data_IF_296606599842
#
_entry.id   IF_296606599842
#
_cell.length_a   1.000
_cell.length_b   1.000
_cell.length_c   1.000
_cell.angle_alpha   90.00
_cell.angle_beta   90.00
_cell.angle_gamma   90.00
#
_symmetry.space_group_name_H-M   'P 1'
#
loop_
_entity.id
_entity.type
_entity.pdbx_description
1 polymer ?
#
# COMPACT_ATOMS: atom_id res chain seq x y z
N UNK A 1 16.40 -13.82 7.92
CA UNK A 1 15.28 -14.62 7.16
C UNK A 1 15.75 -14.93 5.69
N UNK A 2 14.32 -15.94 5.90
CA UNK A 2 14.19 -17.34 4.80
C UNK A 2 13.14 -17.27 4.00
N UNK A 3 13.58 -17.26 2.64
CA UNK A 3 12.30 -16.90 2.02
C UNK A 3 10.93 -18.46 2.05
N UNK A 4 9.91 -18.35 2.77
CA UNK A 4 9.23 -19.63 2.69
C UNK A 4 8.08 -19.58 1.69
N UNK A 5 7.57 -18.65 0.46
CA UNK A 5 6.50 -18.83 -0.08
C UNK A 5 7.01 -17.75 -1.20
N UNK A 6 7.27 -17.76 -2.93
CA UNK A 6 7.73 -17.24 -3.62
C UNK A 6 5.81 -16.30 -3.97
N UNK A 7 5.05 -17.33 -4.11
CA UNK A 7 3.69 -17.16 -4.80
C UNK A 7 2.49 -17.26 -3.18
N UNK A 8 1.96 -16.39 -3.10
CA UNK A 8 0.87 -16.19 -1.94
C UNK A 8 -0.27 -15.44 -2.48
N UNK A 9 -1.16 -16.58 -2.99
CA UNK A 9 -2.64 -15.76 -3.37
C UNK A 9 -3.33 -15.15 -2.79
N UNK A 10 -3.36 -15.49 -1.14
CA UNK A 10 -4.39 -15.51 -0.20
C UNK A 10 -4.07 -14.47 0.64
N UNK A 11 -3.09 -13.93 0.07
CA UNK A 11 -2.45 -12.53 1.40
C UNK A 11 -3.39 -11.53 1.05
N UNK A 12 -3.68 -11.36 -0.36
CA UNK A 12 -4.36 -9.75 -0.44
C UNK A 12 -5.60 -10.18 -0.95
N UNK A 13 -6.88 -9.67 -0.97
CA UNK A 13 -7.90 -9.74 -2.01
C UNK A 13 -7.57 -9.53 -3.70
N UNK A 14 -8.45 -9.97 -3.89
CA UNK A 14 -8.87 -10.29 -5.82
C UNK A 14 -8.23 -8.89 -6.15
N UNK A 15 -9.20 -7.83 -5.55
CA UNK A 15 -9.04 -6.47 -5.81
C UNK A 15 -8.00 -5.72 -6.09
N UNK A 16 -6.76 -6.43 -4.95
CA UNK A 16 -5.70 -5.92 -4.91
C UNK A 16 -5.00 -6.95 -5.60
N UNK A 17 -4.72 -7.63 -6.00
CA UNK A 17 -3.77 -8.91 -7.04
C UNK A 17 -2.95 -8.14 -7.56
N UNK A 18 -2.97 -7.13 -7.99
CA UNK A 18 -1.91 -6.16 -8.90
C UNK A 18 -0.40 -5.40 -7.73
N UNK A 19 -0.98 -5.51 -6.34
CA UNK A 19 0.05 -5.44 -5.52
C UNK A 19 1.49 -5.48 -5.42
N UNK A 20 2.37 -5.79 -5.81
CA UNK A 20 3.83 -6.86 -5.82
C UNK A 20 4.60 -6.28 -4.18
N UNK A 21 5.01 -6.83 -3.80
CA UNK A 21 5.98 -6.75 -2.51
C UNK A 21 7.12 -7.78 -1.69
N UNK A 22 7.62 -7.62 -0.85
CA UNK A 22 7.98 -8.65 0.21
C UNK A 22 7.55 -8.33 1.29
N UNK A 23 7.10 -9.38 2.07
CA UNK A 23 6.26 -9.33 3.92
C UNK A 23 7.39 -10.31 4.53
N UNK A 24 7.70 -9.45 5.31
CA UNK A 24 8.87 -10.08 6.02
C UNK A 24 8.41 -9.81 7.61
N UNK A 25 8.23 -11.39 8.23
CA UNK A 25 8.21 -11.16 9.54
C UNK A 25 8.23 -12.53 10.56
N UNK A 26 8.87 -11.67 11.63
CA UNK A 26 9.11 -12.55 12.97
C UNK A 26 8.81 -13.76 13.50
N UNK A 27 7.67 -13.67 13.43
CA UNK A 27 6.09 -13.73 14.52
C UNK A 27 6.12 -15.65 13.43
N UNK A 28 6.63 -16.19 12.35
CA UNK A 28 6.47 -17.17 11.67
C UNK A 28 7.62 -18.15 12.02
N UNK A 29 6.82 -19.46 12.51
CA UNK A 29 7.56 -20.74 13.21
C UNK A 29 8.51 -21.16 12.01
N UNK A 30 9.56 -21.32 11.79
CA UNK A 30 10.79 -21.77 11.06
C UNK A 30 10.42 -22.71 10.39
N UNK A 31 9.36 -23.75 10.87
CA UNK A 31 9.12 -25.39 10.19
C UNK A 31 7.34 -25.12 9.96
N UNK A 32 7.18 -23.61 8.93
CA UNK A 32 5.66 -23.85 8.85
C UNK A 32 5.90 -24.69 7.28
N UNK A 33 4.45 -25.39 6.93
CA UNK A 33 3.74 -25.81 5.67
C UNK A 33 3.27 -24.91 4.80
N UNK A 34 3.08 -24.93 4.05
CA UNK A 34 1.95 -23.95 2.99
C UNK A 34 0.24 -24.27 3.91
N UNK A 35 0.35 -25.27 4.09
CA UNK A 35 -1.18 -25.03 5.09
C UNK A 35 -0.93 -24.59 6.09
N UNK A 36 -0.08 -25.08 7.09
CA UNK A 36 -0.32 -24.78 8.08
C UNK A 36 -0.17 -22.84 8.36
N UNK A 37 0.32 -22.36 7.29
CA UNK A 37 0.88 -20.97 6.67
C UNK A 37 -1.00 -20.33 7.12
N UNK A 38 -1.73 -20.83 5.56
CA UNK A 38 -3.21 -20.52 5.18
C UNK A 38 -3.99 -21.03 6.78
N UNK A 39 -3.86 -21.76 7.03
CA UNK A 39 -4.31 -21.93 8.30
C UNK A 39 -4.62 -20.93 9.57
N UNK A 40 -3.86 -20.19 10.04
CA UNK A 40 -2.57 -19.82 11.10
C UNK A 40 -3.74 -18.09 10.77
N UNK A 41 -3.82 -18.06 12.28
CA UNK A 41 -4.72 -16.57 12.46
C UNK A 41 -3.86 -15.21 12.32
N UNK A 42 -2.37 -15.69 12.30
CA UNK A 42 -1.51 -14.50 12.38
C UNK A 42 -1.48 -14.32 10.55
N UNK A 43 -1.95 -14.89 9.71
CA UNK A 43 -1.78 -14.52 8.34
C UNK A 43 -3.36 -13.63 8.04
N UNK A 44 -4.07 -13.78 9.02
CA UNK A 44 -5.43 -12.98 8.59
C UNK A 44 -5.08 -11.62 9.16
N UNK A 45 -4.72 -11.58 10.32
CA UNK A 45 -4.24 -10.17 11.02
C UNK A 45 -3.16 -9.66 9.76
N UNK A 46 -2.13 -10.63 9.44
CA UNK A 46 -0.74 -9.76 8.54
C UNK A 46 -1.65 -9.17 7.17
N UNK A 47 -2.65 -10.35 6.66
CA UNK A 47 -3.36 -9.68 5.47
C UNK A 47 -4.35 -8.65 6.06
N UNK A 48 -4.95 -8.44 6.66
CA UNK A 48 -6.04 -7.21 7.14
C UNK A 48 -4.95 -6.06 7.11
N UNK A 49 -3.78 -6.30 8.11
CA UNK A 49 -3.13 -4.80 8.01
C UNK A 49 -2.53 -4.79 6.86
N UNK A 50 -1.77 -5.28 5.75
CA UNK A 50 -1.61 -4.82 4.29
C UNK A 50 -3.04 -4.25 3.69
N UNK A 51 -3.76 -4.80 3.68
CA UNK A 51 -5.36 -4.12 3.05
C UNK A 51 -5.03 -3.00 3.53
N UNK A 52 -5.02 -2.29 4.63
CA UNK A 52 -5.18 -1.21 5.16
C UNK A 52 -3.96 -0.27 5.10
N UNK A 53 -2.63 -0.92 4.75
CA UNK A 53 -1.46 -0.23 4.12
C UNK A 53 -1.61 0.37 3.02
N UNK A 54 -2.27 -0.78 1.96
CA UNK A 54 -2.01 -0.40 0.31
C UNK A 54 -3.34 0.91 0.53
N UNK A 55 -4.52 0.75 0.82
CA UNK A 55 -5.65 1.42 1.18
C UNK A 55 -4.85 3.01 1.56
N UNK A 56 -4.51 3.01 2.63
CA UNK A 56 -2.96 4.22 3.32
C UNK A 56 -2.50 5.18 2.24
N UNK A 57 -1.80 3.83 1.69
CA UNK A 57 -0.50 4.72 0.76
C UNK A 57 -1.49 5.00 -0.86
N UNK A 58 -2.35 4.19 -0.79
CA UNK A 58 -3.25 5.28 -2.29
C UNK A 58 -4.35 6.48 -2.19
N UNK A 59 -4.84 6.45 -0.21
CA UNK A 59 -5.06 7.74 -0.50
C UNK A 59 -3.93 8.99 -0.65
N UNK A 60 -2.74 8.82 0.10
CA UNK A 60 -1.56 9.58 -0.10
C UNK A 60 -1.40 9.82 -1.23
N UNK A 61 -1.40 9.02 -2.26
CA UNK A 61 -0.99 8.93 -3.73
C UNK A 61 -1.81 9.87 -4.28
N UNK A 62 -3.15 9.75 -4.17
CA UNK A 62 -4.07 10.85 -4.33
C UNK A 62 -4.37 12.50 -4.01
N UNK A 63 -3.90 12.33 -2.44
CA UNK A 63 -3.52 13.25 -1.95
C UNK A 63 -2.32 14.20 -2.44
N UNK A 64 -1.28 13.39 -3.04
CA UNK A 64 0.00 14.03 -3.48
C UNK A 64 -0.10 14.63 -4.84
N UNK A 65 -1.15 14.29 -5.45
CA UNK A 65 -1.60 14.33 -6.89
C UNK A 65 -2.47 16.00 -6.60
N UNK A 66 -3.26 16.26 -5.36
CA UNK A 66 -4.23 17.11 -5.21
C UNK A 66 -3.68 18.33 -4.75
N UNK A 67 -2.63 17.78 -4.05
CA UNK A 67 -2.32 19.08 -3.00
C UNK A 67 -0.96 19.82 -3.62
N UNK A 68 -0.98 19.97 -4.86
CA UNK A 68 -0.42 20.80 -5.27
C UNK A 68 -0.42 22.63 -4.25
N UNK A 69 -1.68 22.38 -3.71
CA UNK A 69 -1.74 24.02 -4.10
C UNK A 69 -2.80 24.19 -2.23
N UNK A 70 -2.65 23.13 -1.31
CA UNK A 70 -3.11 23.47 0.20
C UNK A 70 -1.90 22.90 1.26
N UNK A 71 -1.20 23.90 1.81
CA UNK A 71 -0.14 24.07 2.75
C UNK A 71 -0.72 23.52 3.68
N UNK A 72 0.12 22.72 4.92
CA UNK A 72 -0.22 22.68 6.49
C UNK A 72 -1.29 22.72 6.89
N UNK A 73 -1.98 21.44 7.29
CA UNK A 73 -3.35 21.46 8.41
C UNK A 73 -1.69 21.17 9.41
N UNK A 74 -1.32 21.35 10.21
CA UNK A 74 -0.53 21.12 11.68
C UNK A 74 -1.86 20.33 12.60
N UNK A 75 -0.83 19.22 12.67
CA UNK A 75 -1.22 18.58 13.89
C UNK A 75 0.40 18.10 14.86
N UNK A 76 0.50 19.40 15.42
CA UNK A 76 1.21 19.29 16.46
C UNK A 76 1.06 18.24 17.22
N UNK A 77 2.20 17.07 17.34
CA UNK A 77 2.97 16.94 18.87
C UNK A 77 3.86 15.03 18.89
N UNK A 78 4.94 15.96 18.28
CA UNK A 78 5.93 15.29 19.23
C UNK A 78 7.66 15.46 18.65
N UNK A 79 8.08 16.21 18.97
CA UNK A 79 9.79 16.21 19.32
C UNK A 79 10.08 15.42 18.78
N UNK A 80 11.08 15.93 17.54
CA UNK A 80 12.87 14.89 16.84
C UNK A 80 12.48 14.02 16.02
N UNK A 81 12.71 14.34 14.97
CA UNK A 81 13.49 14.12 13.78
C UNK A 81 13.34 15.14 12.92
N UNK A 82 14.34 16.43 12.79
CA UNK A 82 14.63 16.87 11.64
C UNK A 82 16.08 15.62 10.72
N UNK A 83 15.83 16.17 9.78
CA UNK A 83 17.03 15.82 8.55
C UNK A 83 16.65 14.89 7.43
N UNK A 84 15.63 14.86 6.59
CA UNK A 84 15.61 14.83 5.11
C UNK A 84 14.64 15.67 4.16
N UNK A 85 15.05 17.36 4.58
CA UNK A 85 14.60 17.91 3.53
C UNK A 85 15.07 18.68 2.58
N UNK A 86 16.38 18.32 2.03
CA UNK A 86 17.06 18.80 1.42
C UNK A 86 17.27 17.83 -0.25
N UNK A 87 16.18 17.91 -1.36
CA UNK A 87 16.23 17.25 -2.81
C UNK A 87 15.40 18.32 -3.25
N UNK A 88 14.82 18.86 -3.10
CA UNK A 88 13.84 19.90 -3.71
C UNK A 88 14.46 20.07 -5.40
N UNK A 89 13.59 19.80 -6.56
CA UNK A 89 13.54 20.41 -7.29
C UNK A 89 14.88 19.94 -8.72
N UNK A 90 14.66 19.24 -9.63
CA UNK A 90 14.97 19.76 -11.05
C UNK A 90 14.74 18.71 -12.11
N UNK A 91 13.32 18.64 -12.34
CA UNK A 91 13.19 18.24 -13.83
C UNK A 91 11.68 18.61 -13.85
N UNK A 92 11.00 20.05 -13.69
CA UNK A 92 9.83 20.33 -14.25
C UNK A 92 9.84 20.18 -16.56
N UNK A 93 10.06 18.95 -16.61
CA UNK A 93 10.33 18.76 -17.78
C UNK A 93 8.80 18.61 -18.92
N UNK A 94 8.16 19.68 -18.83
CA UNK A 94 7.18 20.28 -20.16
C UNK A 94 6.93 18.79 -21.20
N UNK A 95 5.55 18.00 -20.88
CA UNK A 95 5.27 16.79 -21.92
C UNK A 95 3.94 16.54 -21.19
N UNK A 96 2.80 16.43 -22.14
CA UNK A 96 1.52 15.42 -21.72
C UNK A 96 1.64 14.33 -20.98
N UNK A 97 2.12 14.93 -19.65
CA UNK A 97 1.66 13.67 -18.53
C UNK A 97 0.73 13.68 -17.55
N UNK A 98 -0.26 12.79 -18.06
CA UNK A 98 -0.90 12.79 -16.99
C UNK A 98 -0.62 12.09 -15.92
N UNK A 99 -0.87 13.14 -14.50
CA UNK A 99 -0.57 12.51 -13.00
C UNK A 99 -0.32 11.37 -12.55
N UNK A 100 0.53 10.95 -11.81
CA UNK A 100 1.08 9.95 -11.18
C UNK A 100 -0.39 9.15 -10.56
N UNK A 101 -1.25 9.58 -9.46
CA UNK A 101 -2.65 8.81 -9.30
C UNK A 101 -3.52 8.96 -10.93
N UNK A 102 -3.89 9.86 -11.69
CA UNK A 102 -4.32 9.84 -12.73
C UNK A 102 -3.78 8.55 -13.92
N UNK A 103 -3.08 8.36 -14.03
CA UNK A 103 -2.26 7.45 -14.68
C UNK A 103 -2.58 5.84 -13.82
N UNK A 104 -2.60 5.58 -12.52
CA UNK A 104 -3.14 4.80 -11.78
C UNK A 104 -4.19 4.58 -11.53
N UNK A 105 -5.04 5.49 -11.42
CA UNK A 105 -6.64 5.75 -11.71
C UNK A 105 -7.35 4.78 -12.92
N UNK A 106 -6.43 5.15 -14.08
CA UNK A 106 -6.98 4.79 -15.08
C UNK A 106 -6.32 3.23 -15.50
N UNK A 107 -5.19 2.64 -15.07
CA UNK A 107 -4.69 1.13 -15.20
C UNK A 107 -5.83 0.05 -13.97
N UNK A 108 -6.45 0.78 -12.78
CA UNK A 108 -6.55 0.39 -11.39
C UNK A 108 -8.25 0.66 -11.19
N UNK A 109 -9.02 1.43 -11.82
CA UNK A 109 -10.21 1.42 -11.35
C UNK A 109 -10.89 0.35 -11.45
N UNK A 110 -10.88 -0.25 -12.56
CA UNK A 110 -11.56 -1.61 -12.32
C UNK A 110 -11.85 -2.33 -11.10
N UNK A 111 -10.64 -2.55 -10.83
CA UNK A 111 -9.93 -3.43 -9.34
C UNK A 111 -10.52 -2.73 -8.54
N UNK A 112 -10.58 -1.29 -8.24
CA UNK A 112 -11.01 -0.62 -6.86
C UNK A 112 -12.41 -0.77 -6.88
N UNK A 113 -13.41 -0.42 -8.03
CA UNK A 113 -14.51 -0.46 -8.14
C UNK A 113 -14.79 -2.14 -7.58
N UNK A 114 -13.97 -3.38 -8.10
CA UNK A 114 -14.44 -4.40 -7.73
C UNK A 114 -14.34 -4.49 -5.98
N UNK A 115 -13.41 -4.12 -5.52
CA UNK A 115 -13.09 -3.90 -4.12
C UNK A 115 -14.33 -3.26 -3.34
N UNK A 116 -15.16 -2.21 -4.13
CA UNK A 116 -15.86 -1.47 -3.19
C UNK A 116 -17.21 -2.47 -2.86
N UNK A 117 -17.17 -3.73 -4.33
CA UNK A 117 -18.25 -4.98 -3.90
C UNK A 117 -18.46 -5.78 -3.24
N UNK A 118 -16.79 -5.90 -3.22
CA UNK A 118 -16.44 -7.23 -2.56
C UNK A 118 -15.44 -7.02 -0.97
N UNK A 119 -15.60 -5.67 -0.85
CA UNK A 119 -14.52 -5.66 0.55
C UNK A 119 -16.11 -4.75 1.64
N UNK A 120 -16.95 -4.77 2.14
CA UNK A 120 -17.90 -4.00 3.08
C UNK A 120 -16.84 -3.47 4.39
N UNK A 121 -16.39 -3.95 4.50
CA UNK A 121 -14.92 -3.58 5.48
C UNK A 121 -14.17 -2.77 5.30
N UNK A 122 -13.95 -2.58 4.51
CA UNK A 122 -12.61 -1.43 3.86
C UNK A 122 -13.44 -0.42 2.83
N UNK A 123 -15.01 -0.54 2.67
CA UNK A 123 -15.30 0.45 1.55
C UNK A 123 -15.11 1.99 2.04
#
# INVERSE_FOLDING_TARGET
RVLVAEKFDELLPRYLNFVRGVVDSDDLPLNVSREQLQQNKIMKVISKKLVRKVLELMKKLAKEEESGDDEDEEKDDDEEKKEVSEKKQEKKGKGDEEGTWTKFWKEFNKNLKMGCYEDDSNR
#
